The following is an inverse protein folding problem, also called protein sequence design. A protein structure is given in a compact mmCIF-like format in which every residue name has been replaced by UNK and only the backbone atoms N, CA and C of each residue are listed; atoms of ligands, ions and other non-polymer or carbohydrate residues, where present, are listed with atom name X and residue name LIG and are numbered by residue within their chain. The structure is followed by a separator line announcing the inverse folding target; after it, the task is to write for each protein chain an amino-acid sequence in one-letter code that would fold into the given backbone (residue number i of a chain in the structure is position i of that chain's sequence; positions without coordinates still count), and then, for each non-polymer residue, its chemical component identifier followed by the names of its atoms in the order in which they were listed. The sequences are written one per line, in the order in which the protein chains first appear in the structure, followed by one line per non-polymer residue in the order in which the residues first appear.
data_IF_329830629094
#
_entry.id   IF_329830629094
#
_cell.length_a   1.000
_cell.length_b   1.000
_cell.length_c   1.000
_cell.angle_alpha   90.00
_cell.angle_beta   90.00
_cell.angle_gamma   90.00
#
_symmetry.space_group_name_H-M   'P 1'
#
loop_
_entity.id
_entity.type
_entity.pdbx_description
1 polymer ?
#
# COMPACT_ATOMS: atom_id res chain seq x y z
N UNK A 1 19.55 -7.37 -25.95
CA UNK A 1 18.76 -7.92 -24.30
C UNK A 1 19.50 -6.64 -22.92
N UNK A 2 18.42 -6.38 -21.97
CA UNK A 2 19.52 -5.55 -21.29
C UNK A 2 18.74 -6.98 -19.87
N UNK A 3 19.98 -7.05 -18.87
CA UNK A 3 20.31 -8.02 -18.12
C UNK A 3 19.84 -7.05 -16.63
N UNK A 4 18.87 -7.78 -15.71
CA UNK A 4 18.44 -6.77 -14.75
C UNK A 4 19.04 -7.81 -13.47
N UNK A 5 19.51 -7.31 -12.02
CA UNK A 5 19.15 -8.18 -10.71
C UNK A 5 17.72 -7.76 -10.51
N UNK A 6 17.24 -8.70 -9.80
CA UNK A 6 16.01 -8.11 -9.28
C UNK A 6 16.18 -8.87 -7.50
N UNK A 7 15.75 -8.61 -6.58
CA UNK A 7 15.34 -8.71 -5.41
C UNK A 7 13.83 -9.16 -4.84
N UNK A 8 13.68 -10.09 -4.87
CA UNK A 8 12.12 -10.19 -4.17
C UNK A 8 12.08 -10.73 -3.05
N UNK A 9 11.16 -10.67 -2.30
CA UNK A 9 10.51 -10.43 -1.29
C UNK A 9 9.00 -11.38 -0.97
N UNK A 10 8.65 -11.75 0.01
CA UNK A 10 7.50 -12.33 0.51
C UNK A 10 7.77 -12.44 1.83
N UNK A 11 6.40 -12.14 2.84
CA UNK A 11 6.25 -12.04 4.31
C UNK A 11 5.75 -13.66 4.36
N UNK A 12 6.65 -13.94 5.33
CA UNK A 12 6.20 -15.50 6.28
C UNK A 12 5.89 -15.47 7.35
N UNK A 13 4.57 -16.39 7.47
CA UNK A 13 4.39 -16.12 9.05
C UNK A 13 4.59 -17.48 10.34
N UNK A 14 4.49 -17.07 10.77
CA UNK A 14 4.96 -18.00 11.96
C UNK A 14 4.09 -17.94 13.01
N UNK A 15 3.44 -19.33 13.59
CA UNK A 15 2.72 -19.28 14.82
C UNK A 15 3.52 -20.12 15.84
N UNK A 16 3.05 -19.80 17.18
CA UNK A 16 3.34 -20.55 18.45
C UNK A 16 2.03 -20.54 19.50
N UNK A 17 1.55 -21.68 19.61
CA UNK A 17 0.48 -21.59 20.91
C UNK A 17 0.80 -22.40 22.23
N UNK A 18 0.56 -21.11 23.07
CA UNK A 18 0.74 -21.34 24.21
C UNK A 18 -0.51 -21.93 25.28
N UNK A 19 -0.17 -22.45 26.41
CA UNK A 19 -1.54 -22.58 27.12
C UNK A 19 -1.24 -21.95 28.31
N UNK A 20 -1.82 -21.11 29.09
CA UNK A 20 -1.23 -20.27 30.11
C UNK A 20 -2.19 -20.14 31.25
N UNK A 21 -1.97 -20.11 32.47
CA UNK A 21 -3.02 -19.71 33.31
C UNK A 21 -2.79 -18.28 34.23
N UNK A 22 -4.27 -17.39 34.14
CA UNK A 22 -4.03 -16.45 34.51
C UNK A 22 -5.72 -15.64 35.06
N UNK A 23 -5.70 -14.74 35.74
CA UNK A 23 -6.83 -14.56 36.84
C UNK A 23 -7.32 -13.33 36.15
N UNK A 24 -6.97 -12.88 35.08
CA UNK A 24 -7.58 -11.89 33.88
C UNK A 24 -6.54 -12.37 32.43
N UNK A 25 -7.76 -11.48 31.09
CA UNK A 25 -7.60 -12.37 30.40
C UNK A 25 -5.69 -10.79 29.62
N UNK A 26 -5.73 -9.96 30.16
CA UNK A 26 -4.68 -9.06 29.89
C UNK A 26 -3.74 -9.56 30.57
N UNK A 27 -3.51 -10.72 31.49
CA UNK A 27 -2.36 -10.82 32.35
C UNK A 27 -2.14 -12.47 31.50
N UNK A 28 -3.25 -12.87 30.88
CA UNK A 28 -2.60 -14.09 30.14
C UNK A 28 -2.57 -13.66 28.70
N UNK A 29 -3.03 -12.62 28.13
CA UNK A 29 -1.61 -12.42 26.90
C UNK A 29 -0.78 -11.53 26.77
N UNK A 30 -0.46 -10.89 28.16
CA UNK A 30 0.87 -10.87 28.33
C UNK A 30 1.57 -11.78 28.89
N UNK A 31 1.11 -12.53 29.38
CA UNK A 31 1.92 -14.17 29.90
C UNK A 31 2.56 -15.03 28.19
N UNK A 32 1.28 -15.03 28.05
CA UNK A 32 1.43 -15.98 26.46
C UNK A 32 2.88 -15.31 25.66
N UNK A 33 2.65 -14.05 25.11
CA UNK A 33 3.60 -13.01 24.63
C UNK A 33 4.68 -13.17 24.62
N UNK A 34 5.06 -13.17 26.42
CA UNK A 34 6.16 -13.78 26.74
C UNK A 34 7.04 -15.12 26.98
N UNK A 35 6.19 -15.97 27.17
CA UNK A 35 6.42 -17.33 26.80
C UNK A 35 7.15 -17.41 25.34
N UNK A 36 5.64 -17.12 24.17
CA UNK A 36 6.18 -17.13 23.16
C UNK A 36 7.78 -16.98 22.28
N UNK A 37 7.96 -15.62 23.13
CA UNK A 37 9.27 -15.02 22.55
C UNK A 37 10.34 -15.91 23.35
N UNK A 38 10.40 -16.36 24.28
CA UNK A 38 11.54 -17.23 24.81
C UNK A 38 11.56 -18.47 24.17
N UNK A 39 10.33 -18.92 23.38
CA UNK A 39 10.27 -20.03 22.80
C UNK A 39 11.33 -20.04 21.36
N UNK A 40 11.69 -21.83 21.24
CA UNK A 40 12.22 -21.75 19.68
C UNK A 40 11.02 -22.82 19.00
N UNK A 41 9.97 -22.94 19.50
CA UNK A 41 8.87 -23.69 18.85
C UNK A 41 7.99 -23.21 17.69
N UNK A 42 8.34 -22.30 16.96
CA UNK A 42 7.80 -21.24 16.69
C UNK A 42 7.67 -22.30 14.74
N UNK A 43 6.20 -22.09 14.14
CA UNK A 43 5.96 -23.39 13.10
C UNK A 43 5.65 -22.44 11.92
N UNK A 44 6.08 -22.17 11.13
CA UNK A 44 5.69 -21.95 9.83
C UNK A 44 4.26 -21.90 9.49
N UNK A 45 3.94 -21.17 9.21
CA UNK A 45 1.94 -21.54 8.62
C UNK A 45 2.52 -21.76 7.10
N UNK A 46 1.51 -22.31 6.23
CA UNK A 46 0.99 -22.83 5.02
C UNK A 46 0.85 -21.33 4.51
N UNK A 47 0.21 -20.54 5.01
CA UNK A 47 0.11 -19.05 4.29
C UNK A 47 1.29 -18.09 4.36
N UNK A 48 1.36 -17.72 3.20
CA UNK A 48 2.39 -16.52 3.16
C UNK A 48 1.85 -15.49 2.25
N UNK A 49 2.75 -14.48 2.44
CA UNK A 49 2.54 -13.08 1.62
C UNK A 49 2.93 -13.20 0.38
N UNK A 50 2.23 -12.03 -0.46
CA UNK A 50 2.64 -12.32 -1.86
C UNK A 50 3.40 -12.13 -2.07
N UNK A 51 4.55 -12.25 -3.23
CA UNK A 51 5.70 -11.39 -3.78
C UNK A 51 5.54 -10.49 -3.90
N UNK A 52 6.96 -9.94 -4.05
CA UNK A 52 7.19 -8.29 -4.16
C UNK A 52 8.47 -8.09 -4.54
N UNK A 53 8.93 -7.69 -5.08
CA UNK A 53 10.36 -6.62 -5.16
C UNK A 53 10.73 -5.46 -4.44
N UNK A 54 12.17 -5.86 -3.63
CA UNK A 54 12.32 -4.66 -2.90
C UNK A 54 13.36 -4.24 -3.60
N UNK A 55 14.48 -4.84 -4.79
CA UNK A 55 15.34 -3.52 -5.27
C UNK A 55 15.15 -4.63 -6.65
N UNK A 56 15.85 -3.52 -8.03
CA UNK A 56 16.06 -3.94 -9.05
C UNK A 56 17.34 -2.77 -9.34
N UNK A 57 18.13 -3.18 -10.32
CA UNK A 57 19.07 -2.90 -10.96
C UNK A 57 19.43 -3.01 -12.08
N UNK A 58 19.93 -2.41 -13.64
CA UNK A 58 20.65 -3.29 -14.72
C UNK A 58 22.01 -4.00 -13.92
N UNK A 59 22.49 -5.24 -14.77
CA UNK A 59 23.78 -5.80 -14.56
C UNK A 59 23.59 -7.48 -14.21
N UNK A 60 24.31 -8.11 -14.15
CA UNK A 60 24.37 -9.38 -13.87
C UNK A 60 24.89 -9.66 -12.27
N UNK A 61 24.81 -10.20 -11.56
CA UNK A 61 24.50 -10.57 -10.06
C UNK A 61 24.91 -9.39 -9.31
N UNK A 62 23.86 -8.73 -9.20
CA UNK A 62 25.04 -6.97 -9.00
C UNK A 62 24.55 -6.66 -7.33
N UNK A 63 25.00 -6.54 -6.59
CA UNK A 63 24.72 -6.08 -4.70
C UNK A 63 23.81 -4.73 -5.05
N UNK A 64 22.67 -5.44 -4.88
CA UNK A 64 21.31 -4.17 -4.55
C UNK A 64 21.57 -3.10 -3.70
N UNK A 65 21.82 -3.56 -2.57
CA UNK A 65 22.43 -2.56 -1.68
C UNK A 65 23.81 -1.81 -1.34
N UNK A 66 25.16 -2.32 -2.29
CA UNK A 66 25.78 -1.15 -2.13
C UNK A 66 25.70 -0.11 -2.86
N UNK A 67 26.52 1.04 -2.10
CA UNK A 67 25.84 2.39 -2.61
C UNK A 67 26.58 3.01 -3.90
N UNK A 68 27.52 1.76 -4.44
CA UNK A 68 28.04 1.85 -5.77
C UNK A 68 26.82 1.73 -6.78
N UNK A 69 25.70 1.03 -6.66
CA UNK A 69 24.60 0.49 -6.99
C UNK A 69 23.37 1.20 -7.47
N UNK A 70 22.95 2.08 -8.48
CA UNK A 70 21.68 2.86 -8.85
C UNK A 70 20.87 2.23 -8.90
N UNK A 71 19.59 1.65 -7.60
CA UNK A 71 18.48 0.84 -7.42
C UNK A 71 17.40 1.97 -8.76
N UNK A 72 16.18 1.12 -9.53
CA UNK A 72 15.68 1.51 -10.23
C UNK A 72 14.57 1.87 -9.49
N UNK A 73 13.54 2.80 -10.04
CA UNK A 73 12.24 2.55 -9.16
C UNK A 73 11.28 1.72 -9.43
N UNK A 74 10.86 0.94 -8.48
CA UNK A 74 9.77 -0.02 -8.41
C UNK A 74 8.28 0.61 -8.46
N UNK A 75 7.22 0.09 -9.90
CA UNK A 75 6.05 0.31 -9.91
C UNK A 75 5.08 -0.38 -7.89
N UNK A 76 4.71 0.91 -7.60
CA UNK A 76 3.69 0.14 -6.18
C UNK A 76 2.71 -0.92 -6.02
N UNK A 77 2.20 -1.58 -7.34
CA UNK A 77 1.76 -2.90 -7.32
C UNK A 77 2.71 -3.53 -7.42
N UNK A 78 3.66 -3.76 -7.44
CA UNK A 78 5.05 -4.83 -6.82
C UNK A 78 5.72 -4.58 -5.63
N UNK A 79 5.64 -3.72 -5.05
CA UNK A 79 6.11 -3.27 -3.94
C UNK A 79 5.54 -4.16 -2.78
N UNK A 80 6.01 -4.39 -1.56
CA UNK A 80 4.98 -5.51 -0.57
C UNK A 80 3.89 -4.24 0.35
N UNK A 81 4.38 -3.36 0.34
CA UNK A 81 2.89 -2.08 0.57
C UNK A 81 1.77 -2.25 -0.65
N UNK A 82 1.82 -2.02 -1.34
CA UNK A 82 1.34 -2.39 -2.87
C UNK A 82 0.99 -0.99 -3.27
N UNK A 83 -0.24 -0.56 -3.66
CA UNK A 83 -0.28 0.98 -4.43
C UNK A 83 -0.82 1.90 -2.93
N UNK A 84 -1.10 0.99 -1.82
CA UNK A 84 -2.21 1.58 -0.65
C UNK A 84 -3.24 1.30 -0.59
N UNK A 85 -4.29 1.69 0.41
CA UNK A 85 -5.98 1.65 0.24
C UNK A 85 -6.10 2.69 -0.50
N UNK A 86 -7.47 2.58 -1.40
CA UNK A 86 -8.23 3.47 -2.47
C UNK A 86 -9.28 3.81 -1.50
N UNK A 87 -9.42 5.29 -1.51
CA UNK A 87 -10.22 6.11 -0.57
C UNK A 87 -11.06 7.02 -1.48
N UNK A 88 -12.26 6.68 -1.81
CA UNK A 88 -13.47 7.59 -2.48
C UNK A 88 -14.16 8.39 -1.79
N UNK A 89 -13.88 9.79 -1.88
CA UNK A 89 -15.03 10.44 -1.08
C UNK A 89 -15.98 11.01 -1.92
N UNK A 90 -16.97 11.01 -1.77
CA UNK A 90 -18.61 11.45 -2.45
C UNK A 90 -18.90 12.98 -2.02
N UNK A 91 -18.89 13.67 -2.67
CA UNK A 91 -19.87 14.96 -1.75
C UNK A 91 -20.69 15.45 -2.86
N UNK A 92 -22.00 15.94 -2.41
CA UNK A 92 -22.90 16.42 -2.76
C UNK A 92 -23.51 17.14 -1.68
N UNK A 93 -24.02 18.87 -2.35
CA UNK A 93 -23.75 20.17 -0.87
C UNK A 93 -22.48 20.31 -0.28
N UNK A 94 -21.39 20.77 -1.02
CA UNK A 94 -20.48 21.42 -0.25
C UNK A 94 -19.21 21.06 -1.11
N UNK A 95 -18.20 21.41 -0.14
CA UNK A 95 -16.51 21.16 -0.65
C UNK A 95 -15.59 20.53 0.78
N UNK A 96 -14.63 19.95 0.05
CA UNK A 96 -13.49 18.66 0.49
C UNK A 96 -12.80 20.65 0.65
N UNK A 97 -12.58 20.86 2.19
CA UNK A 97 -11.56 21.81 2.61
C UNK A 97 -9.62 20.84 2.26
N UNK A 98 -10.07 20.10 3.32
CA UNK A 98 -8.72 19.41 3.34
C UNK A 98 -9.10 17.47 3.36
N UNK A 99 -7.58 17.16 3.42
CA UNK A 99 -7.45 15.28 2.86
C UNK A 99 -6.22 15.45 4.04
N UNK A 100 -6.42 14.69 5.00
CA UNK A 100 -4.68 14.54 5.37
C UNK A 100 -4.80 13.02 6.39
N UNK A 101 -3.64 12.61 6.30
CA UNK A 101 -3.43 11.26 6.36
C UNK A 101 -2.22 10.94 7.46
N UNK A 102 -2.60 10.46 8.28
CA UNK A 102 -1.25 10.86 9.84
C UNK A 102 -0.71 9.70 9.29
N UNK A 103 -0.76 8.16 9.31
CA UNK A 103 -0.23 7.12 8.94
C UNK A 103 -0.40 6.25 7.42
N UNK A 104 0.83 6.34 6.97
CA UNK A 104 0.68 5.01 5.65
C UNK A 104 0.55 5.82 4.12
N UNK A 105 -0.04 5.01 3.50
CA UNK A 105 -0.30 5.61 1.75
C UNK A 105 -1.92 5.39 1.72
N UNK A 106 -1.74 6.16 1.19
CA UNK A 106 -3.63 6.62 0.70
C UNK A 106 -3.85 7.31 -0.79
N UNK A 107 -4.26 6.82 -1.92
CA UNK A 107 -4.78 7.35 -3.10
C UNK A 107 -6.14 7.61 -2.67
N UNK A 108 -6.38 8.76 -2.76
CA UNK A 108 -7.63 9.66 -2.05
C UNK A 108 -8.46 10.45 -2.94
N UNK A 109 -8.94 9.74 -3.89
CA UNK A 109 -10.33 10.52 -4.78
C UNK A 109 -11.71 11.51 -4.56
N UNK A 110 -11.48 12.70 -4.75
CA UNK A 110 -12.51 13.14 -4.44
C UNK A 110 -13.81 13.04 -5.64
N UNK A 111 -15.12 12.92 -5.41
CA UNK A 111 -15.97 12.99 -6.51
C UNK A 111 -17.13 14.09 -6.12
N UNK A 112 -16.65 15.13 -6.84
CA UNK A 112 -17.63 16.16 -6.20
C UNK A 112 -18.93 16.31 -7.07
N UNK A 113 -20.24 15.74 -7.14
CA UNK A 113 -21.40 15.66 -7.81
C UNK A 113 -22.23 17.22 -7.92
N UNK A 114 -21.57 18.33 -7.39
CA UNK A 114 -22.47 19.58 -7.58
C UNK A 114 -21.87 20.26 -8.82
N UNK A 115 -22.15 19.18 -10.23
CA UNK A 115 -21.30 20.14 -11.42
C UNK A 115 -22.19 21.23 -11.74
N UNK A 116 -22.91 21.56 -11.53
CA UNK A 116 -24.03 22.78 -12.17
C UNK A 116 -23.23 24.36 -12.29
N UNK A 117 -22.73 24.37 -13.42
CA UNK A 117 -22.38 25.32 -14.09
C UNK A 117 -20.82 25.29 -14.18
N UNK A 118 -20.01 23.66 -14.06
CA UNK A 118 -18.91 23.49 -14.48
C UNK A 118 -18.69 23.43 -15.83
N UNK A 119 -17.26 24.36 -16.21
CA UNK A 119 -16.84 23.93 -17.85
C UNK A 119 -16.61 22.26 -18.07
N UNK A 120 -17.76 22.40 -19.52
CA UNK A 120 -17.38 21.15 -19.83
C UNK A 120 -16.42 20.45 -20.62
N UNK A 121 -15.37 21.63 -21.04
CA UNK A 121 -13.93 20.95 -21.17
C UNK A 121 -12.98 20.99 -20.48
N UNK A 122 -13.42 21.00 -18.94
CA UNK A 122 -12.83 21.23 -17.33
C UNK A 122 -12.26 19.41 -17.77
N UNK A 123 -10.91 18.76 -18.18
CA UNK A 123 -10.27 17.75 -18.08
C UNK A 123 -10.79 16.58 -16.97
N UNK A 124 -11.17 17.09 -15.53
CA UNK A 124 -11.52 16.53 -14.57
C UNK A 124 -12.59 16.77 -14.18
N UNK A 125 -13.70 16.34 -14.93
CA UNK A 125 -14.84 15.89 -15.09
C UNK A 125 -14.85 14.68 -15.75
N UNK A 126 -15.24 13.75 -14.93
CA UNK A 126 -15.66 12.10 -15.20
C UNK A 126 -17.11 11.72 -15.41
N UNK A 127 -17.70 10.91 -15.76
CA UNK A 127 -19.20 10.05 -15.42
C UNK A 127 -18.63 8.92 -15.14
N UNK A 128 -19.73 8.76 -13.68
CA UNK A 128 -19.71 7.34 -13.57
C UNK A 128 -20.58 6.42 -13.79
N UNK A 129 -20.42 5.25 -13.45
CA UNK A 129 -21.18 3.66 -14.04
C UNK A 129 -22.65 4.32 -14.75
N UNK A 130 -23.09 5.17 -13.86
CA UNK A 130 -24.80 5.48 -13.80
C UNK A 130 -25.14 6.13 -14.95
N UNK A 131 -24.40 6.76 -15.46
CA UNK A 131 -23.59 7.77 -16.35
C UNK A 131 -24.07 9.53 -15.52
N UNK A 132 -23.98 9.67 -14.71
CA UNK A 132 -23.92 10.83 -13.51
C UNK A 132 -22.03 11.69 -13.59
N UNK A 133 -22.41 12.85 -13.69
CA UNK A 133 -21.45 13.70 -13.83
C UNK A 133 -20.95 14.19 -12.35
N UNK A 134 -19.51 14.08 -12.35
CA UNK A 134 -18.59 14.62 -11.33
C UNK A 134 -17.17 15.27 -11.81
N UNK A 135 -16.56 16.40 -10.81
CA UNK A 135 -15.88 16.45 -11.11
C UNK A 135 -14.52 16.08 -9.94
N UNK A 136 -13.63 15.18 -10.51
CA UNK A 136 -12.70 14.99 -9.72
C UNK A 136 -11.59 15.95 -9.26
N UNK A 137 -11.27 15.49 -7.97
CA UNK A 137 -9.48 15.85 -7.37
C UNK A 137 -9.31 14.50 -6.88
N UNK A 138 -7.74 14.66 -6.86
CA UNK A 138 -6.95 13.59 -6.54
C UNK A 138 -5.95 14.73 -5.16
N UNK A 139 -6.56 13.79 -4.17
CA UNK A 139 -5.84 14.26 -3.10
C UNK A 139 -4.70 13.14 -2.34
N UNK A 140 -4.45 12.08 -3.14
CA UNK A 140 -3.44 11.13 -2.69
C UNK A 140 -1.89 11.73 -2.19
N UNK A 141 -1.49 10.95 -1.05
CA UNK A 141 -0.37 11.43 0.01
C UNK A 141 1.06 10.81 -1.15
N UNK A 142 0.03 9.64 -2.29
CA UNK A 142 1.10 9.27 -3.35
C UNK A 142 1.01 9.53 -4.48
N UNK A 143 1.84 10.07 -5.65
CA UNK A 143 1.20 10.46 -6.78
C UNK A 143 1.81 9.03 -7.76
N UNK A 144 0.97 8.41 -8.57
CA UNK A 144 1.47 7.61 -9.01
C UNK A 144 2.36 7.91 -10.00
N UNK A 145 3.35 6.98 -10.70
CA UNK A 145 4.38 7.20 -11.26
C UNK A 145 3.40 7.24 -12.76
N UNK A 146 3.25 8.79 -13.33
CA UNK A 146 2.56 8.57 -14.75
C UNK A 146 3.11 7.83 -15.79
N UNK A 147 2.61 7.01 -15.78
CA UNK A 147 2.44 6.26 -17.32
C UNK A 147 2.34 7.20 -18.29
N UNK A 148 3.56 7.02 -19.21
CA UNK A 148 3.86 8.24 -20.24
C UNK A 148 4.45 9.42 -20.08
N UNK A 149 5.57 9.01 -20.55
CA UNK A 149 6.76 10.19 -21.19
C UNK A 149 7.79 9.67 -22.02
N UNK A 150 7.39 9.20 -23.35
CA UNK A 150 8.18 8.65 -24.18
C UNK A 150 8.97 9.73 -24.67
#
# INVERSE_FOLDING_TARGET
MTRYTVQLGYAAYYAHTEVVDADTLDEALTKAVEQANASSEWESLDDCGSTFVDAVAVGDDVDLWSDAVTQLPIPAALTERGEGPRVIVIVSGGVVQNVASDCGYARVEVRDYDTDGADLNDPNIRIDAEGRRYTLSDWSNVIPAHEGAG
#
